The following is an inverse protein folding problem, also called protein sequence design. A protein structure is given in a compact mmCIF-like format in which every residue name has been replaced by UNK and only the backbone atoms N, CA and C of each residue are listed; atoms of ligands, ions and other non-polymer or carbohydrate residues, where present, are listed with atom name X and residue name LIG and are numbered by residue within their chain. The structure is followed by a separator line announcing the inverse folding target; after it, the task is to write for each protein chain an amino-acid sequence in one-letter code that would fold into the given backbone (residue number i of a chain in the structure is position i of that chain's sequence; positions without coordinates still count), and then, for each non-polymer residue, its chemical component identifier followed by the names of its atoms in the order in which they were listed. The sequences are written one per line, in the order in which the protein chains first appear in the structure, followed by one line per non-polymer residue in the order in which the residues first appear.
data_IF_377927299797
#
_entry.id   IF_377927299797
#
_cell.length_a   1.000
_cell.length_b   1.000
_cell.length_c   1.000
_cell.angle_alpha   90.00
_cell.angle_beta   90.00
_cell.angle_gamma   90.00
#
_symmetry.space_group_name_H-M   'P 1'
#
loop_
_entity.id
_entity.type
_entity.pdbx_description
1 polymer ?
#
# COMPACT_ATOMS: atom_id res chain seq x y z
N UNK A 1 6.39 -33.52 -35.00
CA UNK A 1 7.08 -32.32 -34.16
C UNK A 1 6.19 -31.64 -34.92
N UNK A 2 5.19 -31.12 -33.72
CA UNK A 2 3.90 -30.38 -33.80
C UNK A 2 3.83 -28.80 -32.89
N UNK A 3 5.31 -28.22 -32.72
CA UNK A 3 4.91 -26.99 -32.49
C UNK A 3 5.09 -24.94 -33.22
N UNK A 4 4.24 -25.43 -34.35
CA UNK A 4 3.54 -24.07 -34.56
C UNK A 4 2.78 -23.52 -34.05
N UNK A 5 1.58 -23.63 -33.72
CA UNK A 5 0.05 -23.30 -33.22
C UNK A 5 0.20 -22.14 -32.16
N UNK A 6 0.57 -22.65 -31.00
CA UNK A 6 0.95 -22.21 -29.84
C UNK A 6 2.00 -21.17 -30.06
N UNK A 7 2.88 -20.96 -30.88
CA UNK A 7 4.08 -19.82 -30.99
C UNK A 7 3.11 -18.54 -31.78
N UNK A 8 2.23 -18.68 -32.84
CA UNK A 8 1.21 -17.92 -33.46
C UNK A 8 0.28 -17.25 -32.90
N UNK A 9 -0.21 -17.95 -31.55
CA UNK A 9 -1.23 -17.59 -31.09
C UNK A 9 -0.92 -16.44 -29.89
N UNK A 10 0.35 -17.10 -29.29
CA UNK A 10 1.01 -16.08 -28.37
C UNK A 10 1.79 -14.44 -28.74
N UNK A 11 1.73 -14.72 -29.68
CA UNK A 11 2.47 -13.44 -30.80
C UNK A 11 1.54 -12.18 -30.48
N UNK A 12 0.19 -12.38 -30.48
CA UNK A 12 -0.62 -11.00 -30.63
C UNK A 12 -0.59 -10.54 -29.29
N UNK A 13 -0.62 -11.49 -28.06
CA UNK A 13 -0.71 -11.03 -26.98
C UNK A 13 0.65 -10.33 -26.54
N UNK A 14 2.15 -11.07 -26.55
CA UNK A 14 2.95 -10.19 -26.57
C UNK A 14 3.14 -8.86 -27.48
N UNK A 15 2.55 -8.84 -28.64
CA UNK A 15 2.28 -7.82 -29.29
C UNK A 15 1.66 -6.61 -28.36
N UNK A 16 0.46 -6.92 -27.79
CA UNK A 16 -0.35 -5.79 -26.90
C UNK A 16 0.04 -5.34 -25.83
N UNK A 17 1.02 -6.18 -24.84
CA UNK A 17 1.69 -6.33 -23.92
C UNK A 17 2.84 -5.43 -24.33
N UNK A 18 3.63 -5.60 -25.22
CA UNK A 18 4.81 -5.02 -26.10
C UNK A 18 4.14 -3.23 -26.05
N UNK A 19 3.38 -3.26 -27.14
CA UNK A 19 2.79 -1.61 -27.36
C UNK A 19 2.26 -0.79 -25.33
N UNK A 20 1.28 -2.05 -24.85
CA UNK A 20 1.01 -0.95 -23.82
C UNK A 20 2.37 -0.54 -22.87
N UNK A 21 3.26 -1.69 -22.46
CA UNK A 21 4.43 -1.10 -21.99
C UNK A 21 5.36 0.20 -22.55
N UNK A 22 5.33 -0.43 -24.20
CA UNK A 22 6.49 1.39 -24.97
C UNK A 22 5.49 2.04 -24.78
N UNK A 23 4.36 2.61 -24.86
CA UNK A 23 2.45 3.48 -24.73
C UNK A 23 3.25 4.21 -23.06
N UNK A 24 3.35 3.01 -22.36
CA UNK A 24 3.17 3.93 -20.69
C UNK A 24 4.68 4.03 -20.62
N UNK A 25 6.28 3.78 -21.58
CA UNK A 25 7.46 4.52 -21.07
C UNK A 25 7.41 5.75 -21.77
N UNK A 26 7.06 5.70 -23.32
CA UNK A 26 6.85 7.19 -23.64
C UNK A 26 5.73 8.09 -23.07
N UNK A 27 4.90 7.67 -22.62
CA UNK A 27 4.36 8.80 -21.52
C UNK A 27 4.88 9.19 -20.27
N UNK A 28 5.83 8.43 -19.77
CA UNK A 28 6.89 8.49 -18.72
C UNK A 28 7.76 9.93 -19.07
N UNK A 29 8.32 9.67 -20.24
CA UNK A 29 9.25 10.53 -20.50
C UNK A 29 8.90 11.88 -21.08
N UNK A 30 7.86 12.09 -21.82
CA UNK A 30 7.24 13.26 -22.26
C UNK A 30 6.60 13.80 -20.51
N UNK A 31 5.99 13.31 -19.86
CA UNK A 31 5.76 13.53 -18.22
C UNK A 31 7.16 14.53 -17.11
N UNK A 32 8.17 13.73 -17.76
CA UNK A 32 9.60 13.76 -17.14
C UNK A 32 9.94 15.26 -17.76
N UNK A 33 10.01 15.42 -18.91
CA UNK A 33 10.46 16.29 -19.94
C UNK A 33 9.36 17.78 -19.30
N UNK A 34 8.13 17.72 -19.33
CA UNK A 34 7.29 18.92 -18.76
C UNK A 34 7.35 19.21 -17.28
N UNK A 35 7.57 18.05 -17.12
CA UNK A 35 8.19 18.20 -15.14
C UNK A 35 9.21 19.48 -15.17
N UNK A 36 10.39 18.76 -16.03
CA UNK A 36 12.07 19.60 -16.20
C UNK A 36 11.52 21.00 -16.41
N UNK A 37 10.65 21.24 -17.62
CA UNK A 37 10.57 22.60 -18.37
C UNK A 37 9.92 23.32 -17.22
N UNK A 38 8.66 22.92 -16.75
CA UNK A 38 8.42 23.75 -15.58
C UNK A 38 9.06 24.34 -14.25
N UNK A 39 10.32 23.53 -14.05
CA UNK A 39 10.30 23.20 -13.15
C UNK A 39 12.08 24.73 -13.25
N UNK A 40 12.69 24.54 -14.52
CA UNK A 40 13.28 25.62 -15.13
C UNK A 40 12.98 26.96 -15.24
N UNK A 41 11.45 27.19 -14.91
CA UNK A 41 10.89 28.51 -15.17
C UNK A 41 11.01 29.22 -13.66
N UNK A 42 11.37 30.39 -14.21
CA UNK A 42 11.49 31.57 -13.55
C UNK A 42 10.33 31.50 -12.18
N UNK A 43 9.63 31.29 -12.29
CA UNK A 43 8.41 31.22 -11.46
C UNK A 43 7.50 29.70 -11.77
N UNK A 44 7.82 28.32 -11.31
CA UNK A 44 6.76 27.33 -11.75
C UNK A 44 6.00 27.68 -10.77
N UNK A 45 4.68 27.36 -11.76
CA UNK A 45 3.61 26.87 -11.18
C UNK A 45 3.46 26.21 -10.65
N UNK A 46 3.28 26.08 -8.87
CA UNK A 46 2.60 25.00 -8.36
C UNK A 46 1.70 23.82 -8.67
N UNK A 47 0.41 24.64 -9.00
CA UNK A 47 -0.44 23.36 -9.13
C UNK A 47 -0.14 22.56 -10.43
N UNK A 48 0.67 23.39 -11.24
CA UNK A 48 1.22 22.12 -12.97
C UNK A 48 2.32 20.76 -12.11
N UNK A 49 3.17 21.83 -11.40
CA UNK A 49 4.55 20.83 -10.59
C UNK A 49 3.73 20.15 -10.62
N UNK A 50 2.67 19.91 -9.58
CA UNK A 50 1.75 18.78 -8.48
C UNK A 50 1.26 17.82 -8.95
N UNK A 51 0.32 18.54 -10.32
CA UNK A 51 -0.42 17.36 -11.31
C UNK A 51 0.71 16.45 -12.24
N UNK A 52 1.47 16.98 -12.28
CA UNK A 52 3.21 16.47 -13.37
C UNK A 52 3.73 15.23 -12.28
N UNK A 53 3.84 16.01 -11.15
CA UNK A 53 4.47 14.55 -10.24
C UNK A 53 3.40 13.95 -9.48
N UNK A 54 2.30 14.15 -9.24
CA UNK A 54 0.76 13.18 -9.54
C UNK A 54 0.50 11.80 -10.44
N UNK A 55 1.13 12.55 -11.78
CA UNK A 55 0.83 11.71 -12.87
C UNK A 55 1.75 10.47 -12.94
N UNK A 56 3.12 11.52 -13.02
CA UNK A 56 4.25 10.68 -13.25
C UNK A 56 4.23 9.68 -12.13
N UNK A 57 4.10 10.03 -10.76
CA UNK A 57 3.95 8.96 -9.43
C UNK A 57 2.84 8.22 -9.29
N UNK A 58 1.78 8.38 -9.84
CA UNK A 58 0.40 7.95 -10.26
C UNK A 58 -0.27 7.78 -8.70
N UNK A 59 0.00 9.11 -8.31
CA UNK A 59 -0.64 9.09 -7.05
C UNK A 59 -1.56 10.45 -6.11
N UNK A 60 -1.98 10.53 -5.46
CA UNK A 60 -2.74 12.02 -5.21
C UNK A 60 -1.57 13.03 -5.32
N UNK A 61 -2.23 14.24 -5.62
CA UNK A 61 -1.13 15.55 -5.64
C UNK A 61 -0.22 15.48 -4.45
N UNK A 62 0.74 15.73 -3.95
CA UNK A 62 1.29 16.11 -2.75
C UNK A 62 1.08 17.81 -2.93
N UNK A 63 1.31 18.85 -1.72
CA UNK A 63 1.03 19.91 -2.02
C UNK A 63 3.00 20.73 -2.45
N UNK A 64 2.67 21.83 -3.44
CA UNK A 64 4.21 22.19 -3.67
C UNK A 64 5.03 22.65 -2.75
N UNK A 65 4.41 22.76 -1.23
CA UNK A 65 5.95 22.86 -0.23
C UNK A 65 6.42 21.94 0.38
N UNK A 66 5.53 20.80 0.33
CA UNK A 66 6.16 19.63 0.80
C UNK A 66 7.24 18.83 -1.00
N UNK A 67 7.17 19.66 -2.08
CA UNK A 67 7.53 19.04 -3.03
C UNK A 67 8.97 19.67 -3.01
N UNK A 68 8.83 20.75 -2.41
CA UNK A 68 10.08 21.84 -2.69
C UNK A 68 11.02 21.12 -1.37
N UNK A 69 10.70 20.53 -0.58
CA UNK A 69 11.73 20.29 0.44
C UNK A 69 12.08 18.97 0.02
N UNK A 70 11.52 17.97 -0.56
CA UNK A 70 11.82 16.23 -0.86
C UNK A 70 12.48 16.96 -2.32
N UNK A 71 12.35 17.26 -3.18
CA UNK A 71 13.22 17.59 -4.69
C UNK A 71 14.65 18.55 -3.89
N UNK A 72 14.46 19.14 -3.24
CA UNK A 72 16.42 19.88 -2.88
C UNK A 72 17.19 18.89 -2.10
N UNK A 73 16.61 17.79 -1.62
CA UNK A 73 17.38 16.61 -0.96
C UNK A 73 18.07 16.06 -2.49
N UNK A 74 19.61 15.69 -1.92
CA UNK A 74 20.46 15.37 -2.79
C UNK A 74 19.21 13.57 -2.80
N UNK A 75 19.07 13.35 -2.14
CA UNK A 75 17.95 11.66 -2.70
C UNK A 75 16.68 12.20 -2.19
N UNK A 76 16.64 13.26 -3.44
CA UNK A 76 15.32 13.85 -3.57
C UNK A 76 13.59 13.00 -4.18
N UNK A 77 14.82 11.80 -5.29
CA UNK A 77 14.20 11.35 -6.53
C UNK A 77 13.88 9.76 -5.46
N UNK A 78 14.98 9.31 -4.63
CA UNK A 78 14.44 7.88 -3.83
C UNK A 78 13.43 8.11 -3.01
N UNK A 79 13.40 9.50 -2.29
CA UNK A 79 12.36 9.82 -1.12
C UNK A 79 10.98 10.05 -1.62
N UNK A 80 11.29 10.49 -3.18
CA UNK A 80 9.70 10.59 -3.97
C UNK A 80 9.31 9.64 -4.35
N UNK A 81 9.98 8.50 -4.76
CA UNK A 81 10.14 7.54 -5.04
C UNK A 81 9.44 6.33 -4.17
N UNK A 82 9.79 6.91 -2.02
CA UNK A 82 9.45 5.76 -1.67
C UNK A 82 8.17 6.84 -0.91
N UNK A 83 8.10 7.95 -0.95
CA UNK A 83 6.74 8.71 -0.46
C UNK A 83 5.38 8.05 -1.35
N UNK A 84 5.78 8.18 -2.55
CA UNK A 84 4.95 7.80 -3.75
C UNK A 84 4.16 6.48 -3.05
N UNK A 85 5.09 5.62 -3.14
CA UNK A 85 4.84 4.10 -2.80
C UNK A 85 3.82 4.31 -1.34
N UNK A 86 4.30 4.89 -0.85
CA UNK A 86 3.45 4.89 0.49
C UNK A 86 2.46 5.21 0.37
N UNK A 87 2.13 6.25 -0.24
CA UNK A 87 0.79 6.88 -0.32
C UNK A 87 -0.11 6.46 -1.57
N UNK A 88 0.28 5.54 -2.50
CA UNK A 88 -0.47 4.70 -3.39
C UNK A 88 -1.14 3.60 -2.27
N UNK A 89 -0.56 3.09 -1.74
CA UNK A 89 -1.11 1.70 -0.71
C UNK A 89 -1.97 2.58 0.24
N UNK A 90 -1.71 4.07 1.43
CA UNK A 90 -2.27 4.50 2.14
C UNK A 90 -2.46 5.61 2.02
N UNK A 91 -3.40 6.83 1.88
CA UNK A 91 -2.92 8.32 1.82
C UNK A 91 -3.19 9.42 3.36
N UNK A 92 -2.06 8.08 3.89
CA UNK A 92 -1.92 8.58 5.50
C UNK A 92 -0.46 8.79 5.81
N UNK A 93 0.48 8.86 4.70
CA UNK A 93 1.48 9.70 5.16
C UNK A 93 1.74 11.19 4.78
N UNK A 94 1.77 12.16 5.25
CA UNK A 94 2.32 13.52 4.86
C UNK A 94 3.55 13.71 5.90
N UNK A 95 4.16 14.71 4.93
CA UNK A 95 5.54 15.82 5.47
C UNK A 95 4.42 16.61 6.03
N UNK A 96 5.57 16.54 7.63
CA UNK A 96 5.20 17.68 8.26
C UNK A 96 6.01 18.80 8.29
N UNK A 97 5.61 20.05 7.37
CA UNK A 97 6.78 21.16 7.60
C UNK A 97 6.78 21.62 8.82
N UNK A 98 5.92 22.12 9.89
CA UNK A 98 6.21 23.00 10.92
C UNK A 98 6.75 22.41 12.18
N UNK A 99 7.85 21.24 11.69
CA UNK A 99 8.17 20.75 13.16
C UNK A 99 10.02 21.07 12.17
N UNK A 100 10.59 21.11 13.69
CA UNK A 100 12.46 21.40 12.87
C UNK A 100 13.24 19.82 14.15
N UNK A 101 13.53 19.05 13.23
CA UNK A 101 13.61 18.67 11.94
C UNK A 101 12.77 18.45 11.62
N UNK A 102 12.45 18.83 9.93
CA UNK A 102 10.77 18.04 9.19
C UNK A 102 11.19 16.72 9.10
N UNK A 103 9.71 16.11 9.14
CA UNK A 103 9.34 14.51 9.29
C UNK A 103 8.53 13.66 8.63
N UNK A 104 8.44 13.17 8.29
CA UNK A 104 7.23 12.33 7.79
C UNK A 104 6.53 11.62 8.87
N UNK A 105 5.47 12.18 9.06
CA UNK A 105 4.16 11.65 10.09
C UNK A 105 3.08 10.87 9.17
N UNK A 106 2.30 10.41 10.42
CA UNK A 106 1.08 9.88 9.57
C UNK A 106 -0.05 11.38 9.49
N UNK A 107 -0.93 11.45 8.92
CA UNK A 107 -1.97 12.62 9.13
C UNK A 107 -2.90 12.50 10.55
N UNK A 108 -3.33 13.94 10.45
CA UNK A 108 -4.02 14.40 11.59
C UNK A 108 -4.99 12.79 12.26
N UNK A 109 -5.55 12.50 10.94
CA UNK A 109 -6.75 11.62 11.37
C UNK A 109 -6.22 10.54 12.26
N UNK A 110 -4.86 10.28 11.60
CA UNK A 110 -4.12 8.44 12.44
C UNK A 110 -3.45 8.65 13.52
N UNK A 111 -3.10 10.23 13.72
CA UNK A 111 -2.16 10.46 14.81
C UNK A 111 -3.42 10.42 16.29
N UNK A 112 -4.12 11.20 15.86
CA UNK A 112 -5.79 10.84 17.24
C UNK A 112 -5.72 9.61 17.64
N UNK A 113 -5.52 9.32 19.47
CA UNK A 113 -5.22 8.97 20.31
C UNK A 113 -6.90 7.65 20.04
N UNK A 114 -8.02 8.53 19.83
CA UNK A 114 -8.94 7.78 19.32
C UNK A 114 -9.03 6.95 18.54
N UNK A 115 -9.04 7.49 17.59
CA UNK A 115 -8.72 6.83 16.04
C UNK A 115 -7.98 5.85 16.21
N UNK A 116 -6.70 5.87 16.64
CA UNK A 116 -5.90 4.60 16.83
C UNK A 116 -6.27 3.37 17.92
N UNK A 117 -7.22 3.61 19.00
CA UNK A 117 -7.96 3.21 19.57
C UNK A 117 -8.83 2.34 19.21
N UNK A 118 -10.04 2.95 18.36
CA UNK A 118 -10.92 2.86 17.85
C UNK A 118 -10.21 1.10 17.20
N UNK A 119 -9.47 1.65 16.26
CA UNK A 119 -8.76 0.92 14.72
C UNK A 119 -8.49 -0.61 15.63
N UNK A 120 -7.98 -0.22 16.71
CA UNK A 120 -7.30 -1.76 17.66
C UNK A 120 -8.60 -2.16 17.98
N UNK A 121 -9.06 -1.97 18.73
CA UNK A 121 -10.83 -2.14 19.33
C UNK A 121 -11.54 -2.83 18.06
N UNK A 122 -11.95 -2.33 17.08
CA UNK A 122 -12.46 -3.20 15.80
C UNK A 122 -11.59 -4.80 15.05
N UNK A 123 -10.62 -4.08 15.34
CA UNK A 123 -9.61 -5.41 15.00
C UNK A 123 -10.25 -6.77 16.06
N UNK A 124 -9.46 -6.21 17.45
CA UNK A 124 -9.86 -6.82 18.07
C UNK A 124 -11.06 -8.24 18.22
N UNK A 125 -12.38 -7.05 18.20
CA UNK A 125 -13.49 -7.74 17.74
C UNK A 125 -13.85 -8.31 16.52
N UNK A 126 -13.17 -7.77 15.67
CA UNK A 126 -13.55 -8.76 14.37
C UNK A 126 -12.44 -10.34 14.58
N UNK A 127 -11.47 -10.16 15.19
CA UNK A 127 -10.56 -10.90 15.55
C UNK A 127 -11.77 -12.23 16.54
N UNK A 128 -12.11 -11.61 17.72
CA UNK A 128 -12.74 -12.50 18.23
C UNK A 128 -14.23 -13.43 17.42
N UNK A 129 -14.41 -12.46 16.83
CA UNK A 129 -15.54 -12.79 15.84
C UNK A 129 -15.55 -13.98 14.92
N UNK A 130 -14.31 -13.59 13.74
CA UNK A 130 -13.62 -14.95 13.27
C UNK A 130 -13.28 -16.06 13.82
N UNK A 131 -12.77 -15.95 14.95
CA UNK A 131 -12.07 -16.99 16.12
C UNK A 131 -13.28 -17.59 16.21
N UNK A 132 -14.58 -17.38 16.88
CA UNK A 132 -15.70 -18.09 17.57
C UNK A 132 -16.85 -18.43 16.36
N UNK A 133 -16.45 -17.76 14.91
CA UNK A 133 -17.44 -18.58 14.15
C UNK A 133 -16.24 -19.88 13.14
N UNK A 134 -15.08 -19.47 13.91
CA UNK A 134 -14.04 -20.81 13.17
C UNK A 134 -14.06 -21.40 14.07
N UNK A 135 -14.01 -21.54 15.38
CA UNK A 135 -14.28 -22.74 16.05
C UNK A 135 -15.68 -23.50 16.21
N UNK A 136 -16.76 -22.72 16.14
CA UNK A 136 -18.23 -23.47 15.73
C UNK A 136 -17.99 -24.22 14.70
N UNK A 137 -17.32 -23.58 13.37
CA UNK A 137 -17.61 -24.47 12.27
C UNK A 137 -16.57 -25.95 12.38
N UNK A 138 -15.49 -25.92 13.07
CA UNK A 138 -14.72 -26.70 13.37
C UNK A 138 -15.72 -27.70 14.45
N UNK A 139 -16.28 -27.31 15.35
CA UNK A 139 -17.19 -28.16 16.20
C UNK A 139 -18.45 -28.91 15.83
N UNK A 140 -18.95 -28.16 14.76
CA UNK A 140 -20.02 -28.57 13.53
C UNK A 140 -19.74 -29.91 12.79
N UNK A 141 -18.52 -29.60 12.23
CA UNK A 141 -17.70 -30.73 11.40
C UNK A 141 -17.33 -31.62 11.61
N UNK A 142 -16.19 -31.36 13.08
CA UNK A 142 -16.66 -32.72 14.08
C UNK A 142 -17.37 -33.46 14.41
N UNK A 143 -18.95 -32.64 15.02
CA UNK A 143 -20.06 -33.39 15.32
C UNK A 143 -20.67 -34.18 14.17
N UNK A 144 -20.54 -33.85 13.33
CA UNK A 144 -21.43 -33.84 11.72
C UNK A 144 -19.82 -35.50 11.30
N UNK A 145 -18.66 -35.37 11.48
CA UNK A 145 -17.91 -36.76 11.19
C UNK A 145 -17.90 -37.91 12.42
N UNK A 146 -18.50 -37.66 13.64
CA UNK A 146 -19.00 -38.66 14.65
C UNK A 146 -19.93 -39.19 14.41
N UNK A 147 -21.12 -38.44 14.22
CA UNK A 147 -22.15 -38.60 13.72
C UNK A 147 -22.35 -39.60 12.18
N UNK A 148 -22.18 -39.22 11.59
CA UNK A 148 -22.29 -39.92 10.17
C UNK A 148 -21.42 -41.62 10.12
N UNK A 149 -21.09 -41.64 10.98
CA UNK A 149 -19.90 -42.99 11.07
C UNK A 149 -20.89 -43.86 12.21
N UNK A 150 -21.92 -43.64 12.40
CA UNK A 150 -23.04 -44.21 13.50
C UNK A 150 -24.82 -44.76 12.91
N UNK A 151 -25.05 -43.92 11.84
CA UNK A 151 -26.13 -43.92 11.51
C UNK A 151 -26.79 -43.71 9.81
N UNK A 152 -27.09 -44.90 8.97
CA UNK A 152 -27.00 -44.86 7.42
C UNK A 152 -28.13 -44.15 6.83
N UNK A 153 -28.32 -43.30 6.23
CA UNK A 153 -29.16 -42.82 4.64
C UNK A 153 -30.46 -41.62 5.13
N UNK A 154 -30.78 -41.51 6.54
CA UNK A 154 -32.10 -40.49 6.47
C UNK A 154 -31.29 -39.39 7.41
N UNK A 155 -30.24 -39.41 7.90
CA UNK A 155 -29.46 -38.04 7.92
C UNK A 155 -28.47 -36.62 6.89
N UNK A 156 -28.75 -37.94 5.75
CA UNK A 156 -27.47 -37.53 4.51
C UNK A 156 -28.11 -35.70 4.02
N UNK A 157 -29.29 -36.15 3.72
CA UNK A 157 -29.89 -34.81 3.40
C UNK A 157 -29.98 -33.27 4.12
N UNK A 158 -30.52 -33.75 5.64
CA UNK A 158 -29.99 -32.86 6.28
C UNK A 158 -28.92 -32.28 6.67
N UNK A 159 -27.90 -32.96 6.56
CA UNK A 159 -26.40 -32.71 6.60
C UNK A 159 -25.98 -32.23 5.33
N UNK A 160 -26.04 -32.06 4.48
CA UNK A 160 -25.64 -31.47 2.90
C UNK A 160 -26.53 -29.90 3.31
N UNK A 161 -27.22 -29.64 3.52
CA UNK A 161 -27.92 -28.32 3.32
C UNK A 161 -27.27 -27.45 5.06
N UNK A 162 -27.37 -28.24 5.66
CA UNK A 162 -26.88 -27.37 6.93
C UNK A 162 -25.15 -27.45 6.95
N UNK A 163 -24.09 -28.38 6.10
CA UNK A 163 -22.95 -27.77 5.65
C UNK A 163 -22.63 -26.81 4.98
N UNK A 164 -23.65 -27.02 3.63
CA UNK A 164 -23.66 -25.74 2.58
C UNK A 164 -23.86 -24.30 3.17
N UNK A 165 -24.75 -24.30 4.57
CA UNK A 165 -25.06 -23.02 5.28
C UNK A 165 -23.70 -22.67 6.15
N UNK A 166 -23.35 -23.63 6.65
CA UNK A 166 -22.18 -23.80 7.69
C UNK A 166 -20.69 -23.22 6.82
N UNK A 167 -20.42 -23.40 5.30
CA UNK A 167 -19.84 -23.32 4.58
C UNK A 167 -19.88 -21.93 4.24
N UNK A 168 -20.95 -21.15 3.54
CA UNK A 168 -21.78 -19.81 3.37
C UNK A 168 -21.45 -19.01 4.78
N UNK A 169 -21.54 -19.40 6.06
CA UNK A 169 -21.00 -18.55 7.29
C UNK A 169 -19.29 -18.31 7.30
N UNK A 170 -18.80 -19.42 7.25
CA UNK A 170 -17.36 -19.24 6.96
C UNK A 170 -16.76 -18.46 5.67
N UNK A 171 -17.13 -18.92 4.43
CA UNK A 171 -16.95 -17.90 3.58
C UNK A 171 -17.39 -16.10 3.92
N UNK A 172 -18.43 -16.05 4.69
CA UNK A 172 -19.19 -14.69 4.73
C UNK A 172 -18.09 -14.43 5.91
N UNK A 173 -17.87 -14.94 7.06
CA UNK A 173 -16.71 -14.11 8.08
C UNK A 173 -15.43 -14.29 7.17
N UNK A 174 -14.76 -15.44 6.23
CA UNK A 174 -13.99 -14.99 5.82
C UNK A 174 -13.73 -13.55 4.70
N UNK A 175 -15.09 -13.03 4.11
CA UNK A 175 -15.02 -11.91 3.68
C UNK A 175 -14.92 -11.16 4.39
N UNK A 176 -15.72 -10.83 5.20
CA UNK A 176 -15.49 -9.72 6.39
C UNK A 176 -14.54 -9.76 7.34
N UNK A 177 -13.67 -10.21 7.18
CA UNK A 177 -11.75 -10.44 7.87
C UNK A 177 -11.14 -10.04 7.26
N UNK A 178 -11.12 -10.30 5.67
CA UNK A 178 -9.76 -10.17 4.52
C UNK A 178 -9.92 -8.42 4.97
N UNK A 179 -10.84 -7.41 4.61
CA UNK A 179 -10.84 -6.22 4.35
C UNK A 179 -9.63 -5.80 5.89
N UNK A 180 -10.29 -6.04 7.09
CA UNK A 180 -9.40 -5.54 7.92
C UNK A 180 -8.04 -6.26 7.87
N UNK A 181 -7.48 -7.37 7.58
CA UNK A 181 -6.56 -7.78 7.35
C UNK A 181 -5.35 -7.20 6.64
N UNK A 182 -6.18 -6.78 5.33
CA UNK A 182 -5.47 -6.11 4.54
C UNK A 182 -5.11 -4.59 4.88
N UNK A 183 -6.04 -3.89 5.78
CA UNK A 183 -6.10 -2.40 5.98
C UNK A 183 -4.91 -3.06 7.41
N UNK A 184 -4.41 -4.07 8.12
CA UNK A 184 -3.36 -3.85 8.94
C UNK A 184 -2.32 -4.08 8.22
N UNK A 185 -1.89 -4.83 7.37
CA UNK A 185 -1.15 -5.24 6.68
C UNK A 185 -0.72 -3.75 6.16
N UNK A 186 -1.44 -2.80 5.20
CA UNK A 186 -1.32 -2.10 5.05
C UNK A 186 -1.03 -0.54 5.59
N UNK A 187 -1.09 -0.35 6.90
CA UNK A 187 -1.20 -0.19 8.20
C UNK A 187 0.57 0.10 8.70
N UNK A 188 0.85 -1.49 9.03
CA UNK A 188 1.93 -1.91 9.04
C UNK A 188 3.35 -1.50 7.98
N UNK A 189 2.85 -1.63 6.70
CA UNK A 189 3.72 -0.84 5.84
C UNK A 189 3.78 0.54 6.04
N UNK A 190 3.04 1.28 6.14
CA UNK A 190 2.83 2.41 6.12
C UNK A 190 3.86 3.15 7.47
N UNK A 191 3.91 1.85 8.39
CA UNK A 191 4.92 2.52 9.41
C UNK A 191 6.53 2.06 9.15
N UNK A 192 6.88 1.37 8.28
CA UNK A 192 7.92 0.99 7.40
C UNK A 192 8.13 1.95 6.83
N UNK A 193 7.50 2.30 6.22
CA UNK A 193 7.43 3.73 5.01
C UNK A 193 7.83 4.73 5.35
N UNK A 194 7.12 4.74 6.77
CA UNK A 194 7.62 6.50 7.22
C UNK A 194 9.03 6.15 7.69
N UNK A 195 8.96 5.24 8.58
CA UNK A 195 10.65 5.09 9.19
C UNK A 195 11.79 5.27 7.88
N UNK A 196 11.60 4.22 6.84
CA UNK A 196 12.81 4.60 5.82
C UNK A 196 12.56 5.79 5.09
N UNK A 197 11.50 6.74 5.18
CA UNK A 197 12.03 8.00 4.39
C UNK A 197 12.24 9.09 5.43
N UNK A 198 11.79 8.71 6.92
CA UNK A 198 12.88 9.73 7.30
C UNK A 198 14.61 9.51 7.98
N UNK A 199 14.42 8.34 8.05
CA UNK A 199 15.87 8.22 7.71
C UNK A 199 16.41 8.54 6.14
N UNK A 200 16.01 8.16 5.23
CA UNK A 200 16.50 9.40 4.05
C UNK A 200 16.78 10.43 4.28
N UNK A 201 15.72 11.24 4.85
CA UNK A 201 15.60 12.52 4.77
C UNK A 201 16.51 13.08 6.46
N UNK A 202 17.01 12.13 7.57
CA UNK A 202 18.00 12.67 8.40
C UNK A 202 19.72 12.19 7.87
N UNK A 203 19.68 11.19 6.75
CA UNK A 203 20.93 10.87 6.44
C UNK A 203 22.06 12.06 5.72
N UNK A 204 21.30 13.12 5.37
CA UNK A 204 22.11 14.35 5.16
C UNK A 204 22.41 15.15 6.01
N UNK A 205 21.59 15.02 7.28
CA UNK A 205 21.91 15.91 8.40
C UNK A 205 23.41 15.43 9.25
N UNK A 206 23.58 14.20 8.76
CA UNK A 206 24.43 13.73 9.71
C UNK A 206 25.88 14.16 8.70
N UNK A 207 25.46 13.67 7.51
CA UNK A 207 26.93 13.97 6.57
C UNK A 207 27.39 15.48 6.38
N UNK A 208 26.18 16.48 6.94
CA UNK A 208 26.96 18.21 6.65
C UNK A 208 27.23 18.44 8.14
N UNK A 209 27.11 17.23 8.99
CA UNK A 209 27.37 17.90 10.22
C UNK A 209 29.35 17.61 10.71
N UNK A 210 29.47 16.19 9.60
CA UNK A 210 30.86 15.68 9.73
C UNK A 210 31.48 16.55 8.93
N UNK A 211 31.42 17.36 8.16
CA UNK A 211 32.17 17.71 6.83
C UNK A 211 32.64 19.42 7.57
N UNK A 212 31.61 19.84 8.83
CA UNK A 212 31.82 21.40 9.51
C UNK A 212 33.11 20.90 10.84
N UNK A 213 33.10 20.04 11.16
CA UNK A 213 33.53 19.97 11.86
C UNK A 213 35.42 19.40 11.28
N UNK A 214 35.95 18.99 10.34
CA UNK A 214 36.59 19.26 9.68
C UNK A 214 37.94 20.71 8.84
N UNK A 215 37.33 21.98 9.74
CA UNK A 215 37.75 23.16 9.00
C UNK A 215 38.76 23.22 10.49
N UNK A 216 40.09 23.03 10.60
CA UNK A 216 41.48 23.30 11.55
C UNK A 216 41.52 24.98 11.33
N UNK A 217 40.96 25.86 12.15
CA UNK A 217 41.23 26.76 12.57
C UNK A 217 42.30 27.43 12.13
N UNK A 218 43.11 28.18 11.24
CA UNK A 218 43.65 28.64 10.61
C UNK A 218 43.93 29.78 10.99
#
# INVERSE_FOLDING_TARGET
MTIPGAIIAILPLLYQLYSLLQTSRKDKNNLIEKLSNELHREVPKAYVVESLIAKLHKMRAPKYDELKIILNRNNGFEIMNTYATGRRMVSIIELNTTLVPVRFEYSELYKKREYRRGIRISFLVVGLIAYYFGYKYQTEVLDQLVYSSTEERIMVMGSEIAFGLNMINAILGFLIYMPFTVHAARVWFCRFTIKRLNVLLNAEAMHVTSDIQMKPER
#
